data_IF_498208558377
#
_entry.id   IF_498208558377
#
_cell.length_a   1.000
_cell.length_b   1.000
_cell.length_c   1.000
_cell.angle_alpha   90.00
_cell.angle_beta   90.00
_cell.angle_gamma   90.00
#
_symmetry.space_group_name_H-M   'P 1'
#
loop_
_entity.id
_entity.type
_entity.pdbx_description
1 polymer ?
#
# COMPACT_ATOMS: atom_id res chain seq x y z
N UNK A 1 22.46 6.55 3.40
CA UNK A 1 23.02 5.27 2.69
C UNK A 1 22.29 4.68 1.91
N UNK A 2 22.85 5.22 0.38
CA UNK A 2 21.51 4.85 -0.81
C UNK A 2 22.03 3.42 -0.99
N UNK A 3 20.48 2.32 -0.58
CA UNK A 3 20.24 1.53 -0.93
C UNK A 3 20.20 1.37 -2.74
N UNK A 4 20.69 0.43 -3.44
CA UNK A 4 21.00 0.58 -4.80
C UNK A 4 19.56 0.23 -5.52
N UNK A 5 18.85 -0.85 -4.48
CA UNK A 5 17.46 -0.64 -5.25
C UNK A 5 16.11 0.12 -4.61
N UNK A 6 15.98 0.51 -5.22
CA UNK A 6 14.17 2.15 -5.05
C UNK A 6 13.62 1.30 -4.24
N UNK A 7 12.54 1.94 -3.55
CA UNK A 7 11.51 2.01 -2.82
C UNK A 7 10.93 0.42 -3.09
N UNK A 8 10.23 -0.37 -1.69
CA UNK A 8 10.03 -1.66 -2.21
C UNK A 8 8.06 -1.06 -2.77
N UNK A 9 8.25 -1.75 -3.88
CA UNK A 9 6.55 -1.83 -4.67
C UNK A 9 5.81 -3.07 -4.61
N UNK A 10 4.71 -2.80 -3.94
CA UNK A 10 3.74 -4.00 -4.32
C UNK A 10 2.41 -3.82 -4.57
N UNK A 11 1.79 -4.55 -4.90
CA UNK A 11 0.64 -4.22 -6.10
C UNK A 11 -0.35 -5.13 -4.53
N UNK A 12 -1.38 -4.37 -4.78
CA UNK A 12 -2.61 -5.50 -4.21
C UNK A 12 -3.75 -5.75 -4.80
N UNK A 13 -4.38 -6.77 -5.54
CA UNK A 13 -5.35 -7.19 -6.55
C UNK A 13 -6.56 -7.89 -6.11
N UNK A 14 -7.58 -7.87 -6.33
CA UNK A 14 -8.66 -8.65 -6.02
C UNK A 14 -10.27 -8.30 -6.57
N UNK A 15 -11.28 -8.87 -6.39
CA UNK A 15 -12.41 -8.38 -6.74
C UNK A 15 -13.34 -7.22 -6.46
N UNK A 16 -13.84 -6.26 -6.89
CA UNK A 16 -14.81 -5.19 -5.77
C UNK A 16 -15.23 -5.75 -4.19
N UNK A 17 -15.25 -5.23 -3.72
CA UNK A 17 -15.78 -4.97 -2.26
C UNK A 17 -14.77 -6.09 -1.55
N UNK A 18 -13.74 -6.60 -2.13
CA UNK A 18 -12.54 -7.89 -1.28
C UNK A 18 -12.16 -7.20 0.28
N UNK A 19 -12.16 -5.54 -0.01
CA UNK A 19 -11.42 -4.83 1.41
C UNK A 19 -10.14 -4.40 1.01
N UNK A 20 -9.92 -4.59 -0.20
CA UNK A 20 -8.27 -3.86 -0.94
C UNK A 20 -8.27 -3.00 0.06
N UNK A 21 -9.34 -1.64 -0.24
CA UNK A 21 -8.54 -0.69 0.78
C UNK A 21 -8.61 -0.82 2.06
N UNK A 22 -9.28 -1.63 2.91
CA UNK A 22 -9.37 -1.50 4.25
C UNK A 22 -8.11 -2.24 4.83
N UNK A 23 -7.42 -3.11 3.76
CA UNK A 23 -6.25 -4.08 4.07
C UNK A 23 -5.01 -2.90 3.91
N UNK A 24 -4.94 -1.90 3.30
CA UNK A 24 -4.17 -0.92 2.67
C UNK A 24 -4.07 0.15 4.18
N UNK A 25 -4.86 0.26 4.35
CA UNK A 25 -5.30 1.10 5.54
C UNK A 25 -4.68 0.89 6.99
N UNK A 26 -5.08 -0.68 7.31
CA UNK A 26 -4.72 -1.74 8.11
C UNK A 26 -3.27 -1.98 8.61
N UNK A 27 -2.28 -2.10 6.92
CA UNK A 27 -1.48 -2.36 7.01
C UNK A 27 -0.22 -1.12 7.40
N UNK A 28 -1.09 0.14 6.59
CA UNK A 28 -0.18 1.81 6.64
C UNK A 28 -0.19 2.30 8.40
N UNK A 29 -1.52 2.01 8.47
CA UNK A 29 -1.49 2.12 10.30
C UNK A 29 -0.34 1.53 11.05
N UNK A 30 -0.34 -0.25 10.86
CA UNK A 30 1.00 -1.12 11.70
C UNK A 30 2.28 -1.07 11.54
N UNK A 31 2.48 -0.40 9.98
CA UNK A 31 3.76 -0.10 9.72
C UNK A 31 4.46 1.56 9.64
N UNK A 32 3.80 2.57 9.72
CA UNK A 32 4.30 3.51 10.16
C UNK A 32 5.00 4.50 10.71
N UNK A 33 5.26 3.76 11.90
CA UNK A 33 6.57 3.58 12.91
C UNK A 33 7.80 2.65 12.16
N UNK A 34 7.73 2.14 11.41
CA UNK A 34 8.96 1.59 10.96
C UNK A 34 9.45 1.73 9.81
N UNK A 35 8.56 2.20 8.55
CA UNK A 35 8.80 2.25 7.11
C UNK A 35 8.40 3.48 6.72
N UNK A 36 8.77 4.23 6.09
CA UNK A 36 8.05 5.62 5.34
C UNK A 36 7.48 4.81 4.40
N UNK A 37 5.88 5.18 4.15
CA UNK A 37 4.96 4.34 3.21
C UNK A 37 4.19 5.65 2.29
N UNK A 38 3.88 5.39 1.12
CA UNK A 38 3.43 6.07 0.41
C UNK A 38 2.20 5.47 -0.18
N UNK A 39 0.65 5.05 -0.04
CA UNK A 39 0.09 4.68 -0.80
C UNK A 39 -0.81 5.19 -2.45
N UNK A 40 -0.41 4.79 -3.65
CA UNK A 40 -1.31 5.39 -4.63
C UNK A 40 -2.37 4.16 -5.25
N UNK A 41 -3.25 4.56 -5.07
CA UNK A 41 -4.62 3.93 -5.30
C UNK A 41 -5.34 4.36 -7.20
N UNK A 42 -5.68 3.99 -7.76
CA UNK A 42 -6.48 3.90 -8.90
C UNK A 42 -7.41 3.55 -8.92
N UNK A 43 -8.48 3.77 -7.74
CA UNK A 43 -9.99 3.22 -7.58
C UNK A 43 -10.55 4.42 -8.43
N UNK A 44 -11.00 3.54 -9.55
CA UNK A 44 -11.37 4.35 -10.52
C UNK A 44 -13.09 3.92 -10.99
N UNK A 45 -13.37 3.04 -10.09
CA UNK A 45 -14.79 2.61 -9.89
C UNK A 45 -15.16 2.61 -8.83
N UNK A 46 -15.55 3.77 -8.39
CA UNK A 46 -16.92 3.85 -7.25
C UNK A 46 -17.89 2.94 -6.85
#
# INVERSE_FOLDING_TARGET
MTNPSGPLRVGVGGPVGSGKTALLDALCKRLRDRFEIAVVTNDIYT
#
